data_IF_346182502957
#
_entry.id   IF_346182502957
#
_cell.length_a   1.000
_cell.length_b   1.000
_cell.length_c   1.000
_cell.angle_alpha   90.00
_cell.angle_beta   90.00
_cell.angle_gamma   90.00
#
_symmetry.space_group_name_H-M   'P 1'
#
loop_
_entity.id
_entity.type
_entity.pdbx_description
1 polymer ?
#
# COMPACT_ATOMS: atom_id res chain seq x y z
N UNK A 1 -7.59 -25.92 45.53
CA UNK A 1 -7.95 -24.49 45.06
C UNK A 1 -6.94 -23.97 44.37
N UNK A 2 -5.72 -24.71 44.09
CA UNK A 2 -4.28 -23.64 43.71
C UNK A 2 -3.82 -24.12 42.49
N UNK A 3 -4.19 -25.08 41.82
CA UNK A 3 -4.03 -25.24 40.36
C UNK A 3 -4.80 -24.87 39.07
N UNK A 4 -6.24 -24.15 39.69
CA UNK A 4 -7.05 -23.40 38.55
C UNK A 4 -6.64 -22.28 38.04
N UNK A 5 -5.89 -21.57 39.02
CA UNK A 5 -5.22 -20.27 38.84
C UNK A 5 -3.93 -20.38 37.92
N UNK A 6 -3.16 -20.85 37.49
CA UNK A 6 -2.13 -20.97 37.06
C UNK A 6 -1.99 -21.31 36.02
N UNK A 7 -3.49 -22.47 35.21
CA UNK A 7 -3.49 -22.18 33.67
C UNK A 7 -4.45 -20.76 33.02
N UNK A 8 -4.98 -19.82 33.82
CA UNK A 8 -5.43 -18.92 33.41
C UNK A 8 -4.28 -17.55 33.08
N UNK A 9 -2.72 -17.44 33.79
CA UNK A 9 -2.34 -16.66 33.33
C UNK A 9 -0.95 -17.61 32.22
N UNK A 10 -1.31 -18.42 32.01
CA UNK A 10 -0.24 -18.57 30.57
C UNK A 10 -0.53 -18.14 29.26
N UNK A 11 -2.10 -18.47 29.18
CA UNK A 11 -2.72 -17.93 28.15
C UNK A 11 -3.08 -16.20 27.92
N UNK A 12 -2.46 -15.48 29.13
CA UNK A 12 -2.41 -14.30 28.60
C UNK A 12 -1.27 -13.71 28.51
N UNK A 13 -0.57 -14.05 28.69
CA UNK A 13 1.10 -14.10 28.39
C UNK A 13 1.29 -13.62 26.81
N UNK A 14 0.60 -14.51 26.27
CA UNK A 14 1.26 -15.12 24.53
C UNK A 14 0.28 -13.89 23.69
N UNK A 15 -0.66 -13.04 24.33
CA UNK A 15 -1.54 -11.62 23.36
C UNK A 15 -0.69 -10.26 24.16
N UNK A 16 0.39 -10.30 24.44
CA UNK A 16 1.02 -9.10 25.05
C UNK A 16 2.25 -8.61 24.36
N UNK A 17 2.82 -9.41 23.75
CA UNK A 17 4.33 -8.97 23.07
C UNK A 17 4.70 -7.72 22.95
N UNK A 18 5.53 -6.93 23.28
CA UNK A 18 5.36 -5.60 22.81
C UNK A 18 5.98 -5.52 21.78
N UNK A 19 4.85 -4.68 20.74
CA UNK A 19 4.52 -4.26 19.17
C UNK A 19 6.46 -3.70 18.70
N UNK A 20 6.77 -5.03 18.41
CA UNK A 20 7.76 -4.22 17.12
C UNK A 20 6.60 -3.76 16.14
N UNK A 21 6.84 -2.51 15.85
CA UNK A 21 6.13 -2.10 14.65
C UNK A 21 6.57 -3.06 13.42
N UNK A 22 5.88 -3.99 13.37
CA UNK A 22 6.03 -4.76 11.96
C UNK A 22 5.42 -3.68 11.04
N UNK A 23 6.50 -2.39 10.47
CA UNK A 23 6.09 -1.82 9.68
C UNK A 23 5.66 -3.04 8.73
N UNK A 24 4.47 -2.93 7.83
CA UNK A 24 3.68 -4.26 7.00
C UNK A 24 4.38 -3.94 5.83
N UNK A 25 5.55 -4.78 5.58
CA UNK A 25 6.30 -5.23 4.48
C UNK A 25 5.06 -5.14 3.25
N UNK A 26 5.57 -4.40 2.54
CA UNK A 26 4.49 -4.23 1.22
C UNK A 26 5.02 -5.94 0.61
N UNK A 27 3.84 -6.35 -0.16
CA UNK A 27 3.95 -7.97 -0.39
C UNK A 27 3.33 -7.46 -2.10
N UNK A 28 4.85 -8.39 -2.68
CA UNK A 28 4.27 -8.66 -4.25
C UNK A 28 3.59 -9.78 -4.33
N UNK A 29 2.45 -9.78 -5.41
CA UNK A 29 1.56 -11.07 -5.36
C UNK A 29 0.85 -10.49 -7.65
N UNK A 30 1.06 -12.14 -7.57
CA UNK A 30 0.53 -11.85 -9.27
C UNK A 30 -0.89 -10.99 -9.15
N UNK A 31 -1.12 -10.61 -10.72
CA UNK A 31 -2.36 -9.61 -11.02
C UNK A 31 -3.59 -10.98 -11.08
N UNK A 32 -3.23 -11.85 -11.77
CA UNK A 32 -3.77 -12.98 -12.27
C UNK A 32 -2.93 -14.38 -11.42
N UNK A 33 -3.66 -14.96 -10.29
CA UNK A 33 -3.52 -15.68 -9.37
C UNK A 33 -2.59 -17.22 -10.22
N UNK A 34 -0.90 -17.15 -9.65
CA UNK A 34 -0.53 -17.93 -10.81
C UNK A 34 0.47 -17.87 -11.76
N UNK A 35 -0.06 -16.65 -12.48
CA UNK A 35 0.35 -15.72 -13.68
C UNK A 35 2.46 -15.91 -12.97
N UNK A 36 2.78 -15.81 -12.14
CA UNK A 36 3.86 -15.07 -11.79
C UNK A 36 4.45 -13.89 -12.24
N UNK A 37 3.09 -13.04 -12.49
CA UNK A 37 3.85 -11.73 -13.45
C UNK A 37 3.99 -10.97 -12.16
N UNK A 38 4.01 -11.18 -10.86
CA UNK A 38 4.19 -9.82 -9.78
C UNK A 38 3.72 -8.38 -10.33
N UNK A 39 2.60 -8.24 -10.73
CA UNK A 39 2.21 -6.62 -11.16
C UNK A 39 0.93 -6.05 -10.03
N UNK A 40 0.87 -6.94 -8.77
CA UNK A 40 0.63 -6.73 -7.62
C UNK A 40 1.46 -6.14 -7.05
N UNK A 41 1.02 -5.35 -5.88
CA UNK A 41 1.48 -4.52 -4.69
C UNK A 41 0.45 -4.43 -3.51
N UNK A 42 0.41 -5.73 -2.63
CA UNK A 42 -0.50 -5.84 -1.35
C UNK A 42 -0.26 -5.42 -0.57
N UNK A 43 -1.14 -4.06 -0.01
CA UNK A 43 -0.45 -3.18 1.42
C UNK A 43 -1.63 -4.04 2.80
N UNK A 44 -0.73 -4.86 3.70
CA UNK A 44 -1.55 -5.75 4.22
C UNK A 44 -1.84 -4.53 5.73
N UNK A 45 -1.46 -3.24 5.30
CA UNK A 45 -2.09 -2.41 6.52
C UNK A 45 -3.55 -1.64 6.10
N UNK A 46 -3.72 -1.30 4.54
CA UNK A 46 -4.84 -1.05 4.42
C UNK A 46 -5.56 -1.97 3.73
N UNK A 47 -5.14 -3.29 3.00
CA UNK A 47 -5.81 -4.40 2.66
C UNK A 47 -5.69 -3.95 0.93
N UNK A 48 -5.67 -2.59 0.69
CA UNK A 48 -5.45 -1.93 -0.96
C UNK A 48 -4.35 -2.84 -1.64
N UNK A 49 -4.56 -2.88 -3.40
CA UNK A 49 -3.60 -3.84 -3.81
C UNK A 49 -3.22 -2.68 -5.05
N UNK A 50 -1.98 -2.49 -5.09
CA UNK A 50 -1.33 -1.11 -6.27
C UNK A 50 -0.61 -1.85 -7.43
N UNK A 51 -1.35 -1.70 -8.58
CA UNK A 51 -0.94 -1.94 -9.95
C UNK A 51 0.77 -1.63 -9.56
N UNK A 52 1.57 -2.57 -10.37
CA UNK A 52 2.77 -2.30 -10.83
C UNK A 52 2.93 -1.02 -12.05
N UNK A 53 4.08 -0.27 -12.05
CA UNK A 53 3.90 1.03 -12.50
C UNK A 53 4.50 0.55 -14.09
N UNK A 54 4.69 -0.69 -14.45
CA UNK A 54 5.05 -1.50 -15.73
C UNK A 54 4.28 -1.69 -16.62
N UNK A 55 2.97 -1.96 -15.65
CA UNK A 55 0.93 -1.99 -16.53
C UNK A 55 0.83 -0.65 -17.01
N UNK A 56 1.50 0.29 -16.70
CA UNK A 56 0.57 1.49 -17.31
C UNK A 56 1.98 2.28 -17.70
N UNK A 57 2.70 2.15 -17.64
CA UNK A 57 3.90 2.69 -18.44
C UNK A 57 3.72 3.12 -19.83
N UNK A 58 4.01 4.66 -20.41
CA UNK A 58 3.63 4.77 -21.63
C UNK A 58 2.10 5.05 -21.98
N UNK A 59 0.99 4.68 -21.18
CA UNK A 59 -0.29 5.05 -21.14
C UNK A 59 -0.41 6.51 -20.24
N UNK A 60 -1.03 6.95 -21.55
CA UNK A 60 -2.39 7.80 -20.74
C UNK A 60 -3.38 8.14 -19.80
N UNK A 61 -3.62 9.28 -19.26
CA UNK A 61 -5.00 8.96 -18.29
C UNK A 61 -5.97 8.92 -18.92
N UNK A 62 -6.72 9.53 -20.18
CA UNK A 62 -7.70 9.16 -20.96
C UNK A 62 -6.99 8.11 -21.42
N UNK A 63 -6.37 7.25 -21.61
CA UNK A 63 -6.63 5.93 -22.27
C UNK A 63 -6.52 4.81 -21.11
N UNK A 64 -6.01 5.04 -20.17
CA UNK A 64 -6.86 3.98 -19.27
C UNK A 64 -8.40 4.42 -18.08
N UNK A 65 -8.52 5.86 -18.67
CA UNK A 65 -9.74 6.30 -18.29
C UNK A 65 -11.07 5.56 -18.71
N UNK A 66 -10.51 5.77 -20.43
CA UNK A 66 -11.78 5.68 -21.57
C UNK A 66 -11.38 3.77 -21.97
N UNK A 67 -10.86 2.61 -20.45
CA UNK A 67 -11.09 1.51 -21.06
C UNK A 67 -10.54 1.06 -22.15
N UNK A 68 -9.64 2.29 -22.81
CA UNK A 68 -8.08 1.39 -24.07
C UNK A 68 -6.86 0.95 -23.12
N UNK A 69 -7.50 0.39 -22.14
CA UNK A 69 -5.56 0.18 -21.41
C UNK A 69 -6.39 -1.62 -20.60
N UNK A 70 -7.15 -2.16 -21.53
CA UNK A 70 -7.43 -3.69 -20.82
C UNK A 70 -8.43 -4.00 -19.68
N UNK A 71 -9.00 -3.11 -19.98
CA UNK A 71 -10.43 -2.90 -18.42
C UNK A 71 -9.83 -2.63 -17.61
N UNK A 72 -8.81 -2.07 -17.23
CA UNK A 72 -8.01 -1.77 -15.42
C UNK A 72 -9.01 -1.25 -14.22
N UNK A 73 -9.55 -0.40 -14.96
CA UNK A 73 -11.16 0.26 -14.27
C UNK A 73 -11.82 -0.69 -13.74
N UNK A 74 -12.50 -1.48 -15.45
CA UNK A 74 -13.58 -2.52 -14.76
C UNK A 74 -12.99 -4.03 -13.70
N UNK A 75 -11.31 -3.67 -13.37
CA UNK A 75 -10.92 -4.73 -12.79
C UNK A 75 -10.98 -4.01 -11.43
N UNK A 76 -11.94 -2.74 -10.67
CA UNK A 76 -11.62 -2.40 -9.53
C UNK A 76 -10.45 -1.17 -9.20
N UNK A 77 -9.57 -1.10 -10.50
CA UNK A 77 -8.36 -0.07 -10.33
C UNK A 77 -8.99 1.16 -10.46
N UNK A 78 -8.96 2.09 -9.11
CA UNK A 78 -9.22 3.80 -9.59
C UNK A 78 -7.50 4.27 -9.49
N UNK A 79 -7.31 5.56 -10.26
CA UNK A 79 -6.45 6.35 -10.04
C UNK A 79 -6.11 6.67 -8.49
N UNK A 80 -5.01 6.78 -7.45
CA UNK A 80 -4.92 6.95 -6.41
C UNK A 80 -4.81 8.28 -6.23
N UNK A 81 -4.89 8.54 -5.09
CA UNK A 81 -4.69 10.39 -4.70
C UNK A 81 -3.81 10.43 -4.22
N UNK A 82 -3.55 11.69 -3.38
CA UNK A 82 -2.23 12.24 -2.68
C UNK A 82 -2.18 11.10 -1.71
N UNK A 83 -3.81 11.12 -0.70
CA UNK A 83 -3.52 10.59 0.89
C UNK A 83 -3.16 8.91 0.50
N UNK A 84 -3.93 8.32 -0.27
CA UNK A 84 -3.08 6.82 -0.85
C UNK A 84 -1.96 6.94 -0.94
N UNK A 85 -0.96 7.42 -1.68
CA UNK A 85 -0.08 7.79 -2.19
C UNK A 85 1.05 8.15 -0.74
N UNK A 86 0.49 8.87 0.65
CA UNK A 86 1.56 9.17 1.36
C UNK A 86 1.27 7.80 2.37
N UNK A 87 0.01 6.81 2.33
CA UNK A 87 -0.01 5.89 3.45
C UNK A 87 0.72 4.75 2.79
N UNK A 88 0.77 4.54 1.52
CA UNK A 88 1.62 3.45 0.59
C UNK A 88 2.98 3.55 1.03
N UNK A 89 3.57 5.19 1.01
CA UNK A 89 4.60 5.39 1.42
C UNK A 89 5.05 5.53 2.69
N UNK A 90 4.27 5.45 3.96
CA UNK A 90 4.65 5.41 5.10
C UNK A 90 4.11 3.97 5.33
N UNK A 91 4.07 3.11 5.15
CA UNK A 91 3.55 1.48 5.01
C UNK A 91 4.98 0.95 4.36
N UNK A 92 5.51 1.48 3.60
CA UNK A 92 6.74 0.84 2.23
C UNK A 92 8.54 0.81 4.32
N UNK A 93 8.45 1.72 4.65
CA UNK A 93 8.92 2.34 5.77
C UNK A 93 9.61 3.88 5.22
N UNK A 94 8.87 4.94 4.28
CA UNK A 94 9.19 6.06 3.96
C UNK A 94 8.61 6.84 5.47
N UNK A 95 9.79 7.95 5.68
CA UNK A 95 9.70 8.66 6.98
C UNK A 95 9.23 9.92 5.77
N UNK A 96 8.49 10.86 5.99
CA UNK A 96 8.48 11.93 5.69
C UNK A 96 8.31 13.32 7.03
N UNK A 97 9.89 13.97 7.00
CA UNK A 97 10.10 14.50 8.01
C UNK A 97 9.39 15.70 8.18
N UNK A 98 8.40 15.49 8.95
CA UNK A 98 6.79 16.32 8.95
C UNK A 98 5.94 16.22 8.33
N UNK A 99 4.60 16.17 8.95
CA UNK A 99 3.60 15.94 7.84
C UNK A 99 3.08 17.64 7.69
N UNK A 100 3.69 17.86 6.57
CA UNK A 100 3.19 19.82 6.93
C UNK A 100 1.81 20.27 7.20
N UNK A 101 1.64 20.85 7.71
CA UNK A 101 0.41 21.84 7.62
C UNK A 101 0.06 22.39 6.03
N UNK A 102 0.45 22.17 5.10
CA UNK A 102 0.36 22.89 3.77
C UNK A 102 0.93 22.01 2.92
N UNK A 103 0.18 21.25 2.05
CA UNK A 103 0.44 20.65 0.75
C UNK A 103 1.14 21.59 -0.16
N UNK A 104 2.72 20.81 0.44
CA UNK A 104 3.75 21.63 -0.52
C UNK A 104 4.97 20.90 -0.50
N UNK A 105 4.84 19.80 -1.28
CA UNK A 105 5.73 18.82 -1.69
C UNK A 105 5.85 17.85 -0.87
N UNK A 106 6.07 17.18 -0.56
CA UNK A 106 6.15 15.33 0.23
C UNK A 106 7.96 15.11 -0.22
N UNK A 107 8.48 16.06 0.10
CA UNK A 107 9.96 15.65 -0.36
C UNK A 107 10.30 14.62 0.89
N UNK A 108 10.43 13.56 1.04
CA UNK A 108 11.62 12.56 1.57
C UNK A 108 12.66 13.25 1.83
N UNK A 109 13.78 14.53 1.72
CA UNK A 109 14.74 14.67 1.24
C UNK A 109 15.90 13.80 1.91
N UNK A 110 16.79 13.47 0.67
CA UNK A 110 18.28 12.53 1.30
C UNK A 110 18.55 12.53 2.48
N UNK A 111 17.81 10.91 2.94
CA UNK A 111 18.02 10.24 4.28
C UNK A 111 18.58 8.94 3.81
N UNK A 112 19.33 8.25 4.51
CA UNK A 112 19.77 7.02 4.68
C UNK A 112 18.94 6.06 5.34
N UNK A 113 18.03 6.80 5.95
CA UNK A 113 16.93 6.52 7.13
C UNK A 113 15.77 5.81 5.87
N UNK A 114 15.44 6.45 4.77
CA UNK A 114 14.07 6.00 3.89
C UNK A 114 15.18 5.09 2.58
N UNK A 115 16.37 4.70 2.60
CA UNK A 115 16.92 4.12 2.02
C UNK A 115 15.87 2.52 1.72
N UNK A 116 15.99 2.03 2.53
CA UNK A 116 15.17 0.56 3.01
C UNK A 116 13.54 0.50 2.39
N UNK A 117 12.86 1.99 2.96
CA UNK A 117 11.40 1.98 2.20
C UNK A 117 11.57 2.38 0.78
N UNK A 118 12.47 3.35 -0.04
CA UNK A 118 12.59 3.50 -1.37
C UNK A 118 13.19 2.22 -1.76
N UNK A 119 13.64 1.56 -1.50
CA UNK A 119 14.25 0.16 -2.15
C UNK A 119 13.23 -1.41 -2.20
N UNK A 120 12.12 -1.13 -1.26
CA UNK A 120 11.07 -1.54 -1.05
C UNK A 120 9.89 -1.43 -1.70
N UNK A 121 9.79 -0.15 -1.98
CA UNK A 121 8.70 0.67 -3.22
C UNK A 121 9.31 0.42 -4.46
N UNK A 122 10.65 0.51 -5.00
CA UNK A 122 10.92 0.11 -6.40
C UNK A 122 11.38 -1.11 -6.61
N UNK A 123 11.18 -2.05 -5.64
CA UNK A 123 11.20 -3.68 -5.47
C UNK A 123 9.36 -3.74 -6.26
N UNK A 124 8.71 -3.59 -5.48
CA UNK A 124 7.28 -3.43 -5.57
C UNK A 124 6.58 -2.71 -6.61
N UNK A 125 7.01 -1.72 -7.08
CA UNK A 125 6.37 -0.51 -8.45
C UNK A 125 7.21 -1.37 -9.63
N UNK A 126 8.68 -1.56 -9.51
CA UNK A 126 9.19 -1.17 -10.70
C UNK A 126 10.03 0.10 -10.84
N UNK A 127 10.84 -0.04 -11.19
CA UNK A 127 11.37 1.65 -11.62
C UNK A 127 10.50 2.35 -13.44
N UNK A 128 10.34 3.14 -13.62
CA UNK A 128 9.92 3.74 -14.88
C UNK A 128 11.21 4.04 -15.61
N UNK A 129 12.27 4.09 -14.88
CA UNK A 129 13.70 4.74 -15.72
C UNK A 129 14.82 4.19 -14.81
N UNK A 130 15.59 3.09 -15.78
CA UNK A 130 16.75 2.63 -14.57
C UNK A 130 18.15 2.90 -15.99
N UNK A 131 19.03 3.01 -15.36
CA UNK A 131 20.49 3.09 -15.60
C UNK A 131 21.40 2.68 -14.95
N UNK A 132 22.53 1.92 -14.55
CA UNK A 132 23.29 1.19 -13.56
C UNK A 132 22.79 1.45 -12.35
N UNK A 133 23.42 2.19 -11.41
CA UNK A 133 23.07 2.03 -10.07
C UNK A 133 21.79 3.74 -10.20
N UNK A 134 21.03 3.70 -11.01
CA UNK A 134 20.36 4.82 -10.80
C UNK A 134 18.93 4.13 -11.46
N UNK A 135 17.93 4.52 -10.22
CA UNK A 135 16.44 3.87 -10.46
C UNK A 135 15.68 4.81 -10.01
N UNK A 136 14.52 4.98 -10.78
CA UNK A 136 13.39 6.40 -10.90
C UNK A 136 12.21 5.58 -10.99
N UNK A 137 11.43 5.68 -10.44
CA UNK A 137 9.81 5.22 -10.39
C UNK A 137 8.70 6.76 -10.25
N UNK A 138 8.16 6.87 -11.99
CA UNK A 138 7.43 8.12 -11.56
C UNK A 138 6.08 7.73 -11.95
N UNK A 139 5.20 8.16 -11.42
CA UNK A 139 3.67 8.00 -11.96
C UNK A 139 2.85 9.25 -11.32
N UNK A 140 1.93 9.06 -12.14
CA UNK A 140 0.78 9.64 -12.20
C UNK A 140 -0.80 9.62 -11.36
N UNK A 141 -0.74 10.53 -10.51
CA UNK A 141 -1.97 10.33 -9.15
C UNK A 141 -2.73 11.27 -9.53
N UNK A 142 -3.88 11.26 -9.25
CA UNK A 142 -5.24 12.28 -9.40
C UNK A 142 -5.42 13.50 -8.25
N UNK A 143 -5.72 14.80 -8.35
CA UNK A 143 -5.76 15.59 -7.38
C UNK A 143 -7.85 15.39 -7.51
N UNK A 144 -8.52 15.31 -6.84
CA UNK A 144 -9.85 16.05 -6.65
C UNK A 144 -10.02 16.85 -5.62
N UNK A 145 -11.41 17.63 -5.84
CA UNK A 145 -11.43 18.76 -5.21
C UNK A 145 -11.96 18.37 -4.07
N UNK A 146 -12.76 19.06 -3.01
CA UNK A 146 -13.93 18.86 -1.84
C UNK A 146 -15.00 18.18 -1.77
N UNK A 147 -15.69 18.12 -3.29
CA UNK A 147 -16.19 17.48 -3.85
C UNK A 147 -15.97 15.89 -4.37
N UNK A 148 -15.22 15.50 -4.55
CA UNK A 148 -14.44 14.49 -5.27
C UNK A 148 -14.48 14.72 -6.87
N UNK A 149 -14.26 15.80 -7.52
CA UNK A 149 -14.45 16.17 -8.58
C UNK A 149 -13.01 15.85 -8.82
N UNK A 150 -12.86 15.11 -10.22
CA UNK A 150 -11.50 16.06 -10.84
C UNK A 150 -10.88 16.81 -10.96
N UNK A 151 -9.51 17.52 -10.19
CA UNK A 151 -9.31 18.48 -10.84
C UNK A 151 -8.06 18.61 -11.77
N UNK A 152 -7.06 17.43 -11.79
CA UNK A 152 -5.64 17.69 -12.29
C UNK A 152 -4.90 16.50 -11.83
N UNK A 153 -4.24 16.19 -12.62
CA UNK A 153 -3.32 15.30 -13.04
C UNK A 153 -2.18 15.81 -11.92
N UNK A 154 -0.98 15.11 -11.01
CA UNK A 154 0.38 14.94 -10.71
C UNK A 154 1.13 14.25 -10.60
N UNK A 155 2.31 14.22 -10.46
CA UNK A 155 3.15 13.40 -10.48
C UNK A 155 4.27 13.14 -9.05
N UNK A 156 3.89 11.38 -9.10
CA UNK A 156 4.64 11.15 -7.78
C UNK A 156 6.13 10.49 -7.81
N UNK A 157 7.49 10.53 -7.88
CA UNK A 157 7.96 9.43 -7.66
C UNK A 157 9.43 9.37 -6.75
N UNK A 158 9.55 7.92 -7.00
CA UNK A 158 10.86 7.47 -5.92
C UNK A 158 11.92 7.13 -6.46
N UNK A 159 12.99 7.87 -6.01
CA UNK A 159 14.34 7.76 -6.52
C UNK A 159 15.35 7.40 -5.88
N UNK A 160 16.14 6.42 -6.15
CA UNK A 160 17.28 6.19 -5.50
C UNK A 160 18.31 6.00 -7.14
N UNK A 161 19.86 6.08 -6.27
CA UNK A 161 21.06 6.34 -6.80
C UNK A 161 22.01 5.62 -5.77
N UNK A 162 22.60 4.91 -5.91
CA UNK A 162 23.30 4.25 -4.84
C UNK A 162 24.55 4.53 -5.24
N UNK A 163 25.58 4.77 -6.18
CA UNK A 163 26.84 5.58 -6.54
C UNK A 163 26.77 6.62 -5.99
N UNK A 164 25.64 7.71 -5.81
CA UNK A 164 25.84 9.20 -4.61
C UNK A 164 25.15 8.80 -3.41
N UNK A 165 24.62 7.49 -2.61
CA UNK A 165 24.20 7.40 -1.83
C UNK A 165 22.77 8.61 -1.64
N UNK A 166 22.08 8.57 -2.66
CA UNK A 166 20.71 9.15 -3.06
C UNK A 166 19.33 8.41 -2.87
N UNK A 167 18.87 8.52 -2.18
CA UNK A 167 17.21 8.45 -2.14
C UNK A 167 15.98 8.89 -1.64
N UNK A 168 14.99 8.91 -2.24
CA UNK A 168 14.09 10.32 -2.18
C UNK A 168 12.81 9.30 -2.86
N UNK A 169 11.99 10.08 -1.71
CA UNK A 169 10.58 9.82 -2.80
C UNK A 169 9.73 11.55 -2.44
N UNK A 170 9.19 11.65 -3.51
CA UNK A 170 8.13 12.79 -4.06
C UNK A 170 6.99 12.65 -4.51
N UNK A 171 6.07 13.12 -3.58
CA UNK A 171 4.15 13.71 -3.79
C UNK A 171 4.62 15.26 -4.27
N UNK A 172 4.53 15.52 -5.28
CA UNK A 172 4.67 17.21 -6.24
C UNK A 172 3.38 17.54 -6.10
N UNK A 173 3.40 18.63 -5.65
CA UNK A 173 1.64 19.69 -5.27
C UNK A 173 1.81 20.74 -6.48
N UNK A 174 3.77 20.73 -6.81
CA UNK A 174 4.04 21.69 -8.66
C UNK A 174 3.25 21.37 -9.17
N UNK A 175 2.78 22.50 -10.17
CA UNK A 175 1.84 21.71 -11.44
C UNK A 175 2.69 21.45 -12.74
N UNK A 176 3.66 20.46 -12.43
CA UNK A 176 3.70 19.68 -13.52
C UNK A 176 3.11 18.79 -13.45
N UNK A 177 1.90 19.40 -14.62
CA UNK A 177 0.69 18.66 -14.57
C UNK A 177 0.20 17.86 -15.88
N UNK A 178 1.07 16.94 -16.22
CA UNK A 178 0.68 16.44 -17.55
C UNK A 178 -0.35 16.40 -17.94
N UNK A 179 -0.96 16.67 -19.16
CA UNK A 179 -2.06 16.47 -19.70
C UNK A 179 -3.02 15.24 -19.90
N UNK A 180 -4.21 15.32 -19.48
CA UNK A 180 -4.71 14.07 -19.46
C UNK A 180 -4.82 12.97 -20.94
N UNK A 181 -3.89 13.75 -21.67
CA UNK A 181 -3.10 12.71 -23.07
C UNK A 181 -1.68 12.78 -23.01
N UNK A 182 -1.31 13.16 -22.24
CA UNK A 182 0.01 12.95 -22.08
C UNK A 182 0.47 11.29 -22.14
N UNK A 183 1.09 10.74 -22.98
CA UNK A 183 1.78 9.56 -23.26
C UNK A 183 3.32 9.26 -23.36
N UNK A 184 4.09 9.06 -22.29
CA UNK A 184 5.21 8.93 -22.38
C UNK A 184 6.17 7.49 -21.85
N UNK A 185 7.32 7.06 -22.34
CA UNK A 185 8.04 5.85 -21.57
C UNK A 185 8.31 6.16 -20.43
N UNK A 186 8.66 7.58 -19.81
CA UNK A 186 9.18 7.96 -18.75
C UNK A 186 8.09 7.76 -17.51
N UNK A 187 6.42 8.20 -18.02
CA UNK A 187 5.56 8.47 -17.07
C UNK A 187 4.78 6.77 -16.76
N UNK A 188 4.74 6.47 -15.71
CA UNK A 188 3.41 5.65 -15.58
C UNK A 188 1.84 6.30 -14.83
N UNK A 189 1.04 5.14 -14.41
CA UNK A 189 0.01 6.08 -13.76
C UNK A 189 -0.10 5.25 -12.08
N UNK A 190 0.06 5.52 -11.06
CA UNK A 190 -0.55 4.99 -9.59
C UNK A 190 -2.05 4.60 -9.71
N UNK A 191 -2.58 3.14 -9.87
CA UNK A 191 -3.64 2.90 -9.78
C UNK A 191 -3.80 1.87 -8.49
N UNK A 192 -4.59 2.13 -7.69
CA UNK A 192 -4.98 1.19 -6.81
C UNK A 192 -6.62 1.34 -6.44
N UNK A 193 -6.83 0.03 -6.16
CA UNK A 193 -8.07 -0.83 -5.93
C UNK A 193 -8.13 -1.13 -4.50
N UNK A 194 -9.41 -0.93 -3.89
CA UNK A 194 -9.90 -1.19 -2.67
C UNK A 194 -10.07 -2.39 -1.96
N UNK A 195 -9.68 -2.90 -0.52
CA UNK A 195 -10.03 -4.28 -0.31
C UNK A 195 -11.10 -4.69 -1.23
N UNK A 196 -11.24 -5.90 -1.06
CA UNK A 196 -12.12 -6.54 -1.55
C UNK A 196 -12.86 -6.88 -0.53
N UNK A 197 -14.50 -7.15 0.03
CA UNK A 197 -14.47 -7.14 1.48
C UNK A 197 -14.46 -8.75 1.43
N UNK A 198 -13.57 -8.94 2.66
CA UNK A 198 -13.12 -10.07 3.40
C UNK A 198 -14.28 -10.92 3.82
N UNK A 199 -15.18 -12.06 3.52
CA UNK A 199 -15.62 -12.56 3.61
C UNK A 199 -15.14 -12.47 5.64
N UNK A 200 -16.10 -12.33 6.67
CA UNK A 200 -15.84 -12.22 7.88
C UNK A 200 -15.08 -13.33 8.16
N UNK A 201 -13.56 -13.30 8.63
CA UNK A 201 -12.95 -14.85 8.94
C UNK A 201 -13.75 -15.81 9.66
N UNK A 202 -13.29 -17.07 8.75
CA UNK A 202 -14.09 -18.00 9.68
C UNK A 202 -13.83 -17.95 11.47
N UNK A 203 -12.53 -17.62 11.81
CA UNK A 203 -12.66 -17.51 13.26
C UNK A 203 -13.41 -16.48 13.80
N UNK A 204 -14.44 -15.86 13.18
CA UNK A 204 -15.23 -15.13 14.24
C UNK A 204 -16.29 -16.39 14.64
N UNK A 205 -16.50 -17.05 13.46
CA UNK A 205 -17.51 -18.31 13.21
C UNK A 205 -17.14 -19.14 14.44
N UNK A 206 -15.60 -19.22 14.25
CA UNK A 206 -14.92 -20.44 15.40
C UNK A 206 -14.80 -20.10 16.92
N UNK A 207 -14.52 -18.32 17.07
CA UNK A 207 -14.34 -17.90 17.96
C UNK A 207 -16.09 -17.77 18.83
N UNK A 208 -16.76 -18.16 18.06
CA UNK A 208 -18.29 -17.86 18.61
C UNK A 208 -18.56 -19.19 19.02
N UNK A 209 -18.27 -20.29 18.01
CA UNK A 209 -18.78 -21.17 18.57
C UNK A 209 -18.18 -22.14 19.55
N UNK A 210 -16.68 -21.90 19.66
CA UNK A 210 -15.88 -22.00 20.80
C UNK A 210 -16.62 -21.53 22.22
N UNK A 211 -16.68 -20.20 22.25
CA UNK A 211 -17.15 -19.53 23.59
C UNK A 211 -18.74 -20.27 23.59
N UNK A 212 -19.07 -20.65 22.88
CA UNK A 212 -20.80 -21.42 22.89
C UNK A 212 -20.60 -22.20 23.74
N UNK A 213 -19.64 -23.93 23.08
CA UNK A 213 -19.56 -24.87 23.76
C UNK A 213 -18.88 -24.61 25.38
N UNK A 214 -17.86 -23.63 25.34
CA UNK A 214 -17.90 -23.01 26.48
C UNK A 214 -18.39 -22.91 27.47
N UNK A 215 -19.40 -21.53 27.47
CA UNK A 215 -20.68 -21.99 27.45
C UNK A 215 -21.56 -22.61 28.64
N UNK A 216 -21.86 -23.67 27.20
CA UNK A 216 -22.41 -24.73 27.74
C UNK A 216 -21.24 -25.85 28.88
N UNK A 217 -20.47 -26.11 28.44
CA UNK A 217 -19.26 -26.56 29.80
C UNK A 217 -19.51 -26.49 31.14
N UNK A 218 -19.36 -24.94 30.83
CA UNK A 218 -19.40 -24.35 31.99
C UNK A 218 -20.82 -24.58 33.50
N UNK A 219 -22.13 -24.50 32.16
CA UNK A 219 -23.09 -24.26 33.25
C UNK A 219 -23.16 -26.01 33.61
N UNK A 220 -22.41 -27.23 33.13
CA UNK A 220 -22.30 -28.04 33.27
C UNK A 220 -21.98 -28.88 34.62
N UNK A 221 -20.49 -27.71 34.70
CA UNK A 221 -19.62 -28.15 35.45
C UNK A 221 -20.07 -27.38 37.19
N UNK A 222 -21.11 -26.64 37.15
CA UNK A 222 -21.51 -25.58 38.22
C UNK A 222 -22.73 -26.69 39.30
N UNK A 223 -23.28 -27.49 37.99
CA UNK A 223 -24.44 -28.02 38.62
C UNK A 223 -23.90 -29.72 39.63
N UNK A 224 -22.80 -29.79 39.27
CA UNK A 224 -22.26 -31.26 40.16
C UNK A 224 -21.50 -30.02 41.13
#
# INVERSE_FOLDING_TARGET
MKKTALLMAVVAALILGPGASAWGSLVARDLVPGSGDGLLTFDPLTGMEWLDLSATRGLSYAAISNASSGNLVDSGFRYADANDLWLFYQHAGVDFLGKPADYSTHAASYYARNEAGVKNLLRCMSPTIAFGSFQEAVGMYVLYDANGNFLQLRAASVHLNEDAFESWVTISDTPYSPTVNTSSSLYASYLVRDPLPTPLPGAVIFLGSGLAALSVLSRRWRRN
#
